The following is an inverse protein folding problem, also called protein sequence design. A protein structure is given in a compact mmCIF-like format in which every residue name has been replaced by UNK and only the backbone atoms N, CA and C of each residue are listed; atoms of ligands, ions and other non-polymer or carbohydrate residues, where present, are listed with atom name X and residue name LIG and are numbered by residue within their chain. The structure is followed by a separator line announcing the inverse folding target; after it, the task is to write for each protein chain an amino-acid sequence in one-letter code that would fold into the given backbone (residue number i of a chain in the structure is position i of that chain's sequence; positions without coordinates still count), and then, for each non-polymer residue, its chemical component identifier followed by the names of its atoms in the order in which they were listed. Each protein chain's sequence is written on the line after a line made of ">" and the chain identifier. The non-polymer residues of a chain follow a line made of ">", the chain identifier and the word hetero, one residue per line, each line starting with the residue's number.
data_IF_397782669787
#
_entry.id   IF_397782669787
#
_cell.length_a   1.000
_cell.length_b   1.000
_cell.length_c   1.000
_cell.angle_alpha   90.00
_cell.angle_beta   90.00
_cell.angle_gamma   90.00
#
_symmetry.space_group_name_H-M   'P 1'
#
loop_
_entity.id
_entity.type
_entity.pdbx_description
1 polymer ?
#
# COMPACT_ATOMS: atom_id res chain seq x y z
N UNK A 1 11.83 -20.63 -8.17
CA UNK A 1 12.78 -20.79 -7.38
C UNK A 1 13.67 -20.26 -6.62
N UNK A 2 13.18 -19.60 -5.70
CA UNK A 2 13.82 -18.73 -4.48
C UNK A 2 13.99 -18.90 -3.00
N UNK A 3 14.45 -20.39 -3.17
CA UNK A 3 14.43 -21.24 -1.79
C UNK A 3 15.75 -22.01 -1.44
N UNK A 4 15.86 -22.34 -3.05
CA UNK A 4 16.69 -23.71 -2.48
C UNK A 4 17.99 -23.25 -2.56
N UNK A 5 19.08 -23.55 -1.38
CA UNK A 5 18.90 -24.98 -1.31
C UNK A 5 18.96 -25.44 0.61
N UNK A 6 18.63 -23.81 0.89
CA UNK A 6 18.21 -24.36 2.49
C UNK A 6 16.88 -24.64 2.82
N UNK A 7 16.80 -25.87 3.34
CA UNK A 7 15.45 -26.40 3.38
C UNK A 7 15.03 -26.49 5.01
N UNK A 8 16.18 -25.58 6.18
CA UNK A 8 16.30 -25.33 7.14
C UNK A 8 14.73 -24.14 7.78
N UNK A 9 15.24 -23.15 6.61
CA UNK A 9 14.82 -22.18 6.52
C UNK A 9 12.91 -22.26 6.18
N UNK A 10 13.17 -23.34 5.04
CA UNK A 10 11.76 -23.55 4.57
C UNK A 10 11.06 -24.79 5.98
N UNK A 11 11.35 -25.46 6.42
CA UNK A 11 10.52 -26.12 7.73
C UNK A 11 10.36 -24.97 8.70
N UNK A 12 11.39 -23.89 9.61
CA UNK A 12 11.02 -23.30 9.72
C UNK A 12 9.71 -22.04 9.78
N UNK A 13 9.54 -21.60 8.50
CA UNK A 13 8.58 -20.78 8.23
C UNK A 13 7.19 -21.76 7.98
N UNK A 14 7.30 -23.18 7.57
CA UNK A 14 6.50 -24.26 8.09
C UNK A 14 5.24 -24.62 9.00
N UNK A 15 6.83 -24.54 10.12
CA UNK A 15 6.34 -24.45 11.43
C UNK A 15 5.91 -23.35 12.05
N UNK A 16 6.12 -21.92 11.83
CA UNK A 16 5.27 -20.87 12.22
C UNK A 16 4.27 -20.97 11.31
N UNK A 17 3.36 -20.98 10.28
CA UNK A 17 2.37 -21.40 9.62
C UNK A 17 1.42 -22.42 10.63
N UNK A 18 2.26 -23.53 11.28
CA UNK A 18 1.62 -24.97 11.19
C UNK A 18 0.85 -24.28 12.89
N UNK A 19 1.30 -22.90 13.41
CA UNK A 19 0.79 -23.00 15.44
C UNK A 19 -0.32 -22.00 15.34
N UNK A 20 -0.73 -21.61 14.05
CA UNK A 20 -1.93 -20.92 13.91
C UNK A 20 -3.33 -21.57 13.36
N UNK A 21 -3.22 -22.68 13.29
CA UNK A 21 -4.59 -23.62 13.02
C UNK A 21 -5.69 -23.61 11.80
N UNK A 22 -4.90 -22.44 11.45
CA UNK A 22 -5.47 -22.47 9.84
C UNK A 22 -4.87 -22.16 8.61
N UNK A 23 -4.37 -22.11 7.68
CA UNK A 23 -3.88 -21.72 6.75
C UNK A 23 -4.80 -21.14 5.97
N UNK A 24 -5.15 -19.81 6.52
CA UNK A 24 -6.03 -18.55 5.54
C UNK A 24 -5.37 -18.32 4.84
N UNK A 25 -5.22 -17.96 3.32
CA UNK A 25 -5.20 -16.97 2.51
C UNK A 25 -5.55 -15.33 3.24
N UNK A 26 -6.63 -15.92 3.85
CA UNK A 26 -7.38 -14.35 4.51
C UNK A 26 -6.91 -13.92 5.85
N UNK A 27 -5.85 -14.07 6.13
CA UNK A 27 -5.28 -13.84 7.61
C UNK A 27 -4.69 -12.43 7.27
N UNK A 28 -3.53 -12.38 5.72
CA UNK A 28 -2.87 -11.53 5.10
C UNK A 28 -3.44 -10.75 4.02
N UNK A 29 -4.76 -10.73 3.49
CA UNK A 29 -5.27 -10.08 2.44
C UNK A 29 -6.65 -9.29 3.49
N UNK A 30 -6.50 -9.44 4.31
CA UNK A 30 -7.97 -8.89 4.98
C UNK A 30 -7.50 -7.86 6.04
N UNK A 31 -6.40 -8.07 6.24
CA UNK A 31 -5.87 -6.77 7.37
C UNK A 31 -5.17 -5.54 6.27
N UNK A 32 -4.80 -6.02 4.68
CA UNK A 32 -4.62 -4.77 4.06
C UNK A 32 -5.90 -4.44 2.96
N UNK A 33 -6.99 -4.63 3.54
CA UNK A 33 -8.14 -3.96 2.63
C UNK A 33 -9.23 -2.96 3.89
N UNK A 34 -8.88 -3.15 5.19
CA UNK A 34 -9.25 -2.37 6.20
C UNK A 34 -8.56 -1.37 6.15
N UNK A 35 -6.92 -1.40 5.85
CA UNK A 35 -6.17 -0.26 6.11
C UNK A 35 -6.31 0.78 4.95
N UNK A 36 -6.27 0.25 3.68
CA UNK A 36 -6.88 1.17 2.46
C UNK A 36 -8.08 2.03 2.85
N UNK A 37 -9.29 1.53 2.94
CA UNK A 37 -10.43 2.01 3.89
C UNK A 37 -10.06 2.98 4.69
N UNK A 38 -9.06 2.76 5.33
CA UNK A 38 -8.83 3.58 6.37
C UNK A 38 -8.27 4.93 5.61
N UNK A 39 -7.31 4.73 5.07
CA UNK A 39 -6.41 5.66 3.97
C UNK A 39 -7.02 6.33 3.37
N UNK A 40 -8.16 6.12 2.48
CA UNK A 40 -9.44 6.69 1.62
C UNK A 40 -10.28 7.57 2.61
N UNK A 41 -10.40 7.33 3.56
CA UNK A 41 -11.23 7.81 4.42
C UNK A 41 -10.44 8.88 4.79
N UNK A 42 -9.39 9.26 5.21
CA UNK A 42 -8.42 10.51 5.78
C UNK A 42 -8.00 11.09 4.04
N UNK A 43 -7.78 10.78 3.04
CA UNK A 43 -7.54 11.04 1.81
C UNK A 43 -9.11 12.40 1.25
N UNK A 44 -10.25 11.51 1.75
CA UNK A 44 -11.31 12.20 1.60
C UNK A 44 -11.88 13.36 2.66
N UNK A 45 -11.00 13.03 3.77
CA UNK A 45 -11.15 13.90 5.07
C UNK A 45 -10.19 15.24 4.68
N UNK A 46 -9.30 14.91 4.07
CA UNK A 46 -8.03 15.72 4.29
C UNK A 46 -7.32 15.88 5.58
N UNK A 47 -7.05 15.37 5.68
CA UNK A 47 -6.26 14.45 7.10
C UNK A 47 -4.86 14.35 6.78
N UNK A 48 -4.02 15.61 7.18
CA UNK A 48 -2.36 15.37 6.48
C UNK A 48 -1.68 14.16 7.62
N UNK A 49 -2.20 14.27 8.81
CA UNK A 49 -1.68 14.29 10.32
C UNK A 49 -2.02 11.99 10.36
N UNK A 50 -3.39 11.75 10.38
CA UNK A 50 -3.58 11.08 10.25
C UNK A 50 -2.84 10.11 9.27
N UNK A 51 -3.34 10.87 7.54
CA UNK A 51 -2.55 10.08 6.78
C UNK A 51 -0.81 9.55 6.93
N UNK A 52 -0.60 11.25 7.07
CA UNK A 52 1.10 10.47 7.07
C UNK A 52 1.46 9.15 8.24
N UNK A 53 0.53 9.28 9.69
CA UNK A 53 1.06 8.08 10.28
C UNK A 53 0.46 6.65 9.84
N UNK A 54 -0.65 6.74 9.36
CA UNK A 54 -0.99 5.66 8.18
C UNK A 54 -0.18 5.09 7.51
N UNK A 55 0.98 6.18 6.48
CA UNK A 55 2.44 5.97 6.01
C UNK A 55 3.47 5.08 6.90
N UNK A 56 3.25 5.62 7.92
CA UNK A 56 4.67 5.35 8.94
C UNK A 56 4.09 3.69 9.34
N UNK A 57 2.85 3.60 9.38
CA UNK A 57 2.45 1.75 10.07
C UNK A 57 2.20 1.23 9.13
N UNK A 58 2.28 1.70 7.77
CA UNK A 58 2.24 0.79 6.98
C UNK A 58 3.95 0.52 5.93
N UNK A 59 4.70 1.15 6.18
CA UNK A 59 5.95 1.45 5.28
C UNK A 59 6.44 -0.17 5.39
N UNK A 60 6.60 -1.08 6.35
CA UNK A 60 7.36 -2.23 6.70
C UNK A 60 6.60 -2.99 5.31
N UNK A 61 5.74 -2.40 4.44
CA UNK A 61 4.77 -3.27 3.38
C UNK A 61 5.97 -3.09 1.88
N UNK A 62 6.35 -3.47 0.92
CA UNK A 62 7.04 -3.29 0.18
C UNK A 62 6.48 -2.33 -0.75
N UNK A 63 7.34 -0.80 -1.21
CA UNK A 63 6.64 0.17 -1.35
C UNK A 63 5.76 -0.14 -2.85
N UNK A 64 6.21 -0.60 -3.83
CA UNK A 64 5.63 -1.46 -4.78
C UNK A 64 4.11 -1.68 -4.82
N UNK A 65 3.86 -2.66 -4.05
CA UNK A 65 2.55 -3.44 -3.59
C UNK A 65 1.38 -2.48 -3.02
N UNK A 66 2.13 -1.39 -2.11
CA UNK A 66 1.44 -0.10 -1.85
C UNK A 66 0.68 0.75 -2.75
N UNK A 67 1.93 0.94 -3.76
CA UNK A 67 1.33 1.50 -4.94
C UNK A 67 0.15 0.87 -5.80
N UNK A 68 0.48 -0.29 -6.24
CA UNK A 68 -0.31 -0.85 -7.12
C UNK A 68 -1.42 -1.10 -6.15
N UNK A 69 -2.04 -1.44 -5.19
CA UNK A 69 -3.15 -1.36 -4.42
C UNK A 69 -3.89 0.01 -4.52
N UNK A 70 -3.31 1.18 -4.25
CA UNK A 70 -3.62 2.33 -4.01
C UNK A 70 -3.97 2.47 -4.94
N UNK A 71 -3.63 2.29 -6.71
CA UNK A 71 -4.12 2.32 -7.94
C UNK A 71 -5.27 1.33 -8.23
N UNK A 72 -5.40 0.56 -7.69
CA UNK A 72 -6.37 -0.41 -7.88
C UNK A 72 -7.48 -0.22 -7.13
N UNK A 73 -7.68 0.28 -5.39
CA UNK A 73 -8.73 1.18 -5.42
C UNK A 73 -9.29 2.42 -5.82
N UNK A 74 -8.56 3.15 -6.63
CA UNK A 74 -8.87 4.24 -6.87
C UNK A 74 -9.86 4.07 -8.02
N UNK A 75 -10.17 3.28 -8.59
CA UNK A 75 -11.31 3.19 -9.83
C UNK A 75 -12.58 2.37 -9.00
N UNK A 76 -12.70 2.57 -7.52
CA UNK A 76 -13.82 2.29 -7.03
C UNK A 76 -14.10 3.60 -6.15
N UNK A 77 -13.46 4.14 -6.05
CA UNK A 77 -13.53 5.60 -5.00
C UNK A 77 -13.45 7.11 -5.53
N UNK A 78 -12.69 7.20 -7.11
CA UNK A 78 -12.65 8.04 -7.51
C UNK A 78 -13.81 8.39 -8.40
N UNK A 79 -13.47 10.08 -8.90
CA UNK A 79 -14.53 10.53 -9.68
C UNK A 79 -13.97 9.96 -11.53
N UNK A 80 -14.46 9.55 -12.17
CA UNK A 80 -13.96 8.99 -13.31
C UNK A 80 -13.26 10.15 -13.96
N UNK A 81 -13.49 11.28 -14.35
CA UNK A 81 -12.64 12.52 -14.87
C UNK A 81 -11.27 12.71 -13.88
N UNK A 82 -11.06 12.21 -12.40
CA UNK A 82 -10.03 12.69 -11.96
C UNK A 82 -9.18 11.50 -11.88
N UNK A 83 -9.35 10.20 -12.23
CA UNK A 83 -8.71 8.86 -12.47
C UNK A 83 -7.70 9.14 -13.50
N UNK A 84 -7.48 9.73 -14.68
CA UNK A 84 -6.30 10.03 -15.30
C UNK A 84 -5.30 10.57 -15.07
N UNK A 85 -5.38 11.38 -13.98
CA UNK A 85 -4.30 12.92 -13.63
C UNK A 85 -3.77 11.57 -12.20
N UNK A 86 -5.04 11.09 -11.71
CA UNK A 86 -4.19 10.55 -10.57
C UNK A 86 -3.47 9.03 -10.62
N UNK A 87 -3.48 8.53 -11.98
CA UNK A 87 -2.48 7.37 -12.37
C UNK A 87 -1.28 7.84 -12.77
N UNK A 88 -1.47 9.26 -13.20
CA UNK A 88 -0.05 10.06 -14.03
C UNK A 88 0.75 10.31 -12.74
N UNK A 89 0.38 10.48 -10.97
CA UNK A 89 0.91 10.97 -10.20
C UNK A 89 1.64 9.76 -9.42
N UNK A 90 1.19 8.59 -9.74
CA UNK A 90 1.42 6.87 -9.19
C UNK A 90 2.34 6.76 -10.10
N UNK A 91 2.25 7.04 -11.51
CA UNK A 91 3.40 6.11 -12.28
C UNK A 91 4.67 7.24 -12.15
N UNK A 92 4.59 8.67 -11.85
CA UNK A 92 6.11 9.03 -11.18
C UNK A 92 6.64 8.76 -10.04
N UNK A 93 5.59 9.07 -9.05
CA UNK A 93 5.93 8.39 -7.57
C UNK A 93 6.52 7.21 -7.44
N UNK A 94 5.80 6.22 -8.55
CA UNK A 94 6.46 4.79 -8.19
C UNK A 94 8.16 5.13 -9.36
N UNK A 95 8.18 6.29 -10.30
CA UNK A 95 9.21 5.75 -10.78
C UNK A 95 10.42 5.93 -9.58
N UNK A 96 10.20 7.15 -8.93
CA UNK A 96 10.54 8.24 -8.00
C UNK A 96 11.19 6.88 -6.95
N UNK A 97 10.25 6.50 -6.15
CA UNK A 97 10.58 5.45 -5.34
C UNK A 97 11.60 4.30 -5.97
N UNK A 98 12.25 4.18 -7.03
CA UNK A 98 13.01 3.02 -7.41
C UNK A 98 14.23 3.73 -6.91
N UNK A 99 14.31 5.06 -6.65
CA UNK A 99 15.82 5.57 -6.42
C UNK A 99 15.78 6.41 -4.95
N UNK A 100 14.49 6.37 -4.65
CA UNK A 100 14.37 7.38 -3.37
C UNK A 100 15.39 6.52 -2.40
N UNK A 101 16.09 7.20 -1.40
CA UNK A 101 16.40 6.69 -0.27
C UNK A 101 15.41 6.51 0.71
N UNK A 102 14.50 7.55 1.41
CA UNK A 102 13.46 7.50 1.89
C UNK A 102 12.41 7.03 1.28
N UNK A 103 11.66 6.38 1.57
CA UNK A 103 10.16 5.75 0.88
C UNK A 103 8.94 6.74 1.27
N UNK A 104 9.33 6.44 3.15
CA UNK A 104 8.36 7.28 3.98
C UNK A 104 8.02 8.94 3.29
N UNK A 105 8.70 9.47 2.86
CA UNK A 105 8.77 10.86 2.45
C UNK A 105 7.99 10.93 1.24
N UNK A 106 8.51 9.79 0.35
CA UNK A 106 8.03 9.56 -1.28
C UNK A 106 6.42 9.39 -1.56
N UNK A 107 6.20 8.31 -0.32
CA UNK A 107 4.77 8.15 -0.23
C UNK A 107 3.80 9.18 0.08
N UNK A 108 4.12 9.86 1.44
CA UNK A 108 3.63 11.02 2.18
C UNK A 108 3.38 12.37 0.87
N UNK A 109 4.42 12.50 0.37
CA UNK A 109 4.51 13.24 -1.01
C UNK A 109 3.44 12.98 -1.94
N UNK A 110 3.51 11.71 -2.69
CA UNK A 110 2.65 11.00 -3.48
C UNK A 110 0.98 11.10 -2.98
N UNK A 111 0.50 10.81 -1.59
CA UNK A 111 -0.58 11.30 -1.15
C UNK A 111 -1.18 12.21 -1.07
N UNK A 112 -0.10 13.25 -0.58
CA UNK A 112 -0.52 14.68 -0.42
C UNK A 112 -1.14 15.13 -1.87
N UNK A 113 -0.12 14.73 -2.75
CA UNK A 113 -0.26 15.34 -4.21
C UNK A 113 -1.60 14.50 -5.03
N UNK A 114 -2.18 13.71 -4.48
CA UNK A 114 -3.41 12.92 -4.60
C UNK A 114 -4.69 13.43 -3.87
N UNK A 115 -4.29 14.23 -2.39
CA UNK A 115 -5.42 14.80 -1.83
C UNK A 115 -5.56 16.13 -2.70
N UNK A 116 -4.76 17.04 -3.13
CA UNK A 116 -4.58 18.41 -3.94
C UNK A 116 -5.78 17.88 -4.97
N UNK A 117 -5.17 16.65 -5.79
CA UNK A 117 -5.30 16.73 -7.50
C UNK A 117 -6.64 16.23 -7.59
N UNK A 118 -7.02 14.85 -6.61
CA UNK A 118 -8.28 14.30 -6.36
C UNK A 118 -9.67 14.55 -6.24
N UNK A 119 -10.56 14.61 -6.97
CA UNK A 119 -11.70 14.45 -5.96
C UNK A 119 -12.59 13.08 -5.69
N UNK A 120 -12.61 12.96 -4.50
CA UNK A 120 -13.24 11.59 -4.40
C UNK A 120 -15.08 11.53 -4.54
N UNK A 121 -15.47 10.97 -4.70
CA UNK A 121 -16.97 10.70 -4.74
C UNK A 121 -18.04 10.78 -3.56
#
# INVERSE_FOLDING_TARGET
>A
KKHFPDFRKLINELQRYSVSGKIDSGILVNISDENLKTLLSHLKGKDFTEMRKWVVHNLDNDPVKIFRRIYDSMYEHLQPATIPHAVLIIADYQYKSAFVADQEVNLVACLTELMSQVKFK
#
